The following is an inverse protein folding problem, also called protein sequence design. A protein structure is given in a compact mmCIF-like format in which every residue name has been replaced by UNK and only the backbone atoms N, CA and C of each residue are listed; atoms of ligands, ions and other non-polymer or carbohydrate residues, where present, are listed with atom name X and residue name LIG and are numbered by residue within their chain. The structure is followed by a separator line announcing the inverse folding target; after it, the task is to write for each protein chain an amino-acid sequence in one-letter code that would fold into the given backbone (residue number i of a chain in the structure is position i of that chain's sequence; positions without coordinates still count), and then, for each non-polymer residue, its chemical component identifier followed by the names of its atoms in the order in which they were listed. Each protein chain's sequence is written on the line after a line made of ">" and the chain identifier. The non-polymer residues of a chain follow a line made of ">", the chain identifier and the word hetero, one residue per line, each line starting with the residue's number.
data_IF_341280167824
#
_entry.id   IF_341280167824
#
_cell.length_a   1.000
_cell.length_b   1.000
_cell.length_c   1.000
_cell.angle_alpha   90.00
_cell.angle_beta   90.00
_cell.angle_gamma   90.00
#
_symmetry.space_group_name_H-M   'P 1'
#
loop_
_entity.id
_entity.type
_entity.pdbx_description
1 polymer ?
#
# COMPACT_ATOMS: atom_id res chain seq x y z
N UNK A 1 -16.86 -13.89 -14.51
CA UNK A 1 -16.22 -13.01 -14.08
C UNK A 1 -14.75 -13.54 -14.26
N UNK A 2 -13.55 -12.41 -14.53
CA UNK A 2 -12.37 -13.20 -14.64
C UNK A 2 -11.61 -13.91 -13.45
N UNK A 3 -12.59 -13.25 -12.00
CA UNK A 3 -11.94 -13.93 -10.46
C UNK A 3 -13.28 -14.12 -9.76
N UNK A 4 -12.64 -15.14 -9.14
CA UNK A 4 -13.89 -15.53 -8.50
C UNK A 4 -14.32 -14.36 -7.21
N UNK A 5 -15.34 -14.17 -6.79
CA UNK A 5 -16.30 -13.61 -5.32
C UNK A 5 -15.26 -13.65 -4.18
N UNK A 6 -15.42 -14.54 -3.99
CA UNK A 6 -15.00 -15.18 -2.38
C UNK A 6 -14.19 -16.22 -2.78
N UNK A 7 -13.18 -16.13 -1.38
CA UNK A 7 -11.77 -17.35 -1.40
C UNK A 7 -11.59 -17.68 -0.30
N UNK A 8 -11.45 -18.90 0.03
CA UNK A 8 -11.37 -19.89 1.33
C UNK A 8 -10.02 -19.55 2.04
N UNK A 9 -9.63 -20.34 3.11
CA UNK A 9 -8.10 -19.79 3.56
C UNK A 9 -7.63 -21.22 2.98
N UNK A 10 -8.19 -22.36 2.25
CA UNK A 10 -7.50 -23.47 1.59
C UNK A 10 -7.02 -23.87 0.25
N UNK A 11 -8.01 -22.52 -0.13
CA UNK A 11 -7.44 -21.91 -1.56
C UNK A 11 -6.72 -21.51 -1.77
N UNK A 12 -6.68 -20.08 -1.04
CA UNK A 12 -5.40 -19.02 -0.79
C UNK A 12 -4.65 -20.11 -0.92
N UNK A 13 -4.26 -20.46 0.20
CA UNK A 13 -2.95 -21.74 0.78
C UNK A 13 -2.54 -22.18 -0.48
N UNK A 14 -3.27 -22.96 -1.43
CA UNK A 14 -2.80 -23.05 -3.01
C UNK A 14 -2.06 -22.72 -3.79
N UNK A 15 -2.33 -21.38 -3.40
CA UNK A 15 -1.54 -20.12 -4.48
C UNK A 15 -0.20 -20.54 -3.79
N UNK A 16 0.43 -19.98 -5.04
CA UNK A 16 2.15 -20.02 -5.50
C UNK A 16 2.16 -18.98 -4.41
N UNK A 17 2.89 -19.04 -3.58
CA UNK A 17 3.73 -17.62 -2.53
C UNK A 17 4.45 -17.15 -3.12
N UNK A 18 4.29 -15.55 -3.74
CA UNK A 18 4.83 -14.60 -4.55
C UNK A 18 4.87 -13.37 -3.34
N UNK A 19 6.29 -12.45 -3.80
CA UNK A 19 6.45 -11.08 -3.30
C UNK A 19 6.95 -10.34 -4.32
N UNK A 20 7.34 -9.42 -4.28
CA UNK A 20 7.61 -7.99 -5.01
C UNK A 20 9.39 -8.42 -5.15
N UNK A 21 10.09 -8.38 -6.09
CA UNK A 21 11.28 -9.32 -6.23
C UNK A 21 11.95 -7.44 -7.27
N UNK A 22 11.37 -6.94 -7.49
CA UNK A 22 12.22 -5.81 -8.76
C UNK A 22 13.09 -4.81 -7.30
N UNK A 23 12.93 -3.20 -8.21
CA UNK A 23 14.16 -2.50 -7.64
C UNK A 23 12.64 -1.77 -6.16
N UNK A 24 13.98 -1.76 -5.17
CA UNK A 24 13.03 -0.72 -4.07
C UNK A 24 13.99 0.24 -3.93
N UNK A 25 13.13 2.12 -3.53
CA UNK A 25 14.07 2.58 -3.03
C UNK A 25 13.30 3.46 -1.52
N UNK A 26 14.46 3.40 -0.60
CA UNK A 26 14.18 3.51 0.50
C UNK A 26 14.56 5.15 0.75
N UNK A 27 13.86 6.20 0.78
CA UNK A 27 13.85 7.42 1.64
C UNK A 27 13.49 7.66 3.05
N UNK A 28 14.75 8.10 3.20
CA UNK A 28 14.92 8.47 5.23
C UNK A 28 14.83 9.70 5.46
N UNK A 29 15.36 10.70 4.47
CA UNK A 29 15.82 12.24 5.10
C UNK A 29 14.78 12.98 3.84
N UNK A 30 14.98 14.23 4.23
CA UNK A 30 14.20 15.54 3.09
C UNK A 30 14.66 15.09 1.69
N UNK A 31 15.85 14.84 1.45
CA UNK A 31 16.45 15.38 0.11
C UNK A 31 15.95 14.02 -0.81
N UNK A 32 15.67 12.87 0.37
CA UNK A 32 15.65 11.37 -0.37
C UNK A 32 14.06 11.48 -1.11
N UNK A 33 13.33 11.71 0.54
CA UNK A 33 12.29 12.42 -0.18
C UNK A 33 11.55 12.89 -1.25
N UNK A 34 12.32 14.23 -1.32
CA UNK A 34 11.84 15.01 -2.57
C UNK A 34 12.28 14.34 -4.28
N UNK A 35 13.58 13.70 -4.06
CA UNK A 35 13.78 12.77 -4.89
C UNK A 35 13.24 11.50 -5.41
N UNK A 36 12.43 11.08 -4.55
CA UNK A 36 11.47 9.88 -4.95
C UNK A 36 10.02 10.82 -5.23
N UNK A 37 9.68 11.47 -4.41
CA UNK A 37 8.78 12.20 -4.91
C UNK A 37 8.21 13.04 -6.23
N UNK A 38 9.69 13.51 -6.59
CA UNK A 38 9.76 13.88 -8.19
C UNK A 38 9.34 13.04 -9.19
N UNK A 39 10.29 12.03 -8.69
CA UNK A 39 9.96 10.51 -9.80
C UNK A 39 8.64 9.58 -9.67
N UNK A 40 7.83 9.83 -8.53
CA UNK A 40 6.44 9.64 -7.99
C UNK A 40 5.05 9.89 -9.09
N UNK A 41 5.96 11.57 -8.50
CA UNK A 41 4.72 12.61 -9.57
C UNK A 41 5.33 12.69 -10.84
N UNK A 42 5.82 11.55 -11.96
CA UNK A 42 5.81 11.27 -13.66
C UNK A 42 4.85 10.28 -13.64
N UNK A 43 4.27 9.34 -12.31
CA UNK A 43 3.14 8.54 -13.11
C UNK A 43 1.61 9.02 -12.62
N UNK A 44 0.82 8.27 -13.53
CA UNK A 44 -0.32 8.68 -13.48
C UNK A 44 -1.39 8.01 -12.22
N UNK A 45 -1.08 7.05 -12.09
CA UNK A 45 -1.27 5.89 -11.43
C UNK A 45 -0.29 4.83 -10.43
N UNK A 46 -0.38 4.71 -9.06
CA UNK A 46 0.67 4.07 -8.69
C UNK A 46 0.03 3.27 -7.29
N UNK A 47 0.22 2.11 -6.75
CA UNK A 47 0.50 1.58 -5.92
C UNK A 47 0.13 2.54 -4.22
N UNK A 48 -0.34 2.16 -3.68
CA UNK A 48 -0.33 2.52 -2.01
C UNK A 48 -0.58 1.97 -0.94
N UNK A 49 0.09 1.98 0.36
CA UNK A 49 -0.19 1.64 1.35
C UNK A 49 0.87 2.05 2.44
N UNK A 50 -0.02 1.89 3.74
CA UNK A 50 1.13 2.50 4.50
C UNK A 50 1.05 1.69 6.07
N UNK A 51 2.05 1.69 6.68
CA UNK A 51 2.73 0.83 7.78
C UNK A 51 2.88 1.72 9.37
N UNK A 52 2.23 1.28 10.43
CA UNK A 52 2.45 1.82 11.47
C UNK A 52 2.88 0.63 12.72
N UNK A 53 3.55 1.08 13.31
CA UNK A 53 3.91 -0.28 14.38
C UNK A 53 2.70 -0.52 15.34
N UNK A 54 2.23 -1.78 15.73
CA UNK A 54 1.17 -1.96 16.42
C UNK A 54 1.34 -1.71 17.91
N UNK A 55 0.06 -1.04 18.33
CA UNK A 55 -0.30 -0.92 19.61
C UNK A 55 -0.82 -2.23 20.79
N UNK A 56 -0.51 -2.35 21.64
CA UNK A 56 -1.00 -3.57 22.48
C UNK A 56 -1.88 -3.26 23.65
N UNK A 57 -1.87 -1.91 24.25
CA UNK A 57 -2.30 -1.61 25.45
C UNK A 57 -3.15 -0.65 25.01
N UNK A 58 -4.19 -0.34 25.04
CA UNK A 58 -5.10 0.43 25.27
C UNK A 58 -5.13 1.83 25.58
N UNK A 59 -5.32 3.00 24.55
CA UNK A 59 -4.92 4.12 25.06
C UNK A 59 -3.75 4.57 24.40
N UNK A 60 -2.82 3.52 24.30
CA UNK A 60 -1.39 4.11 22.80
C UNK A 60 -1.78 4.86 21.49
N UNK A 61 -1.05 5.73 20.87
CA UNK A 61 -1.12 6.23 19.94
C UNK A 61 -0.54 5.85 19.19
N UNK A 62 -0.95 5.25 17.49
CA UNK A 62 -0.55 4.44 16.46
C UNK A 62 -0.29 5.66 16.17
N UNK A 63 1.27 5.40 15.06
CA UNK A 63 1.32 6.66 13.86
C UNK A 63 2.04 5.68 13.04
N UNK A 64 1.72 6.40 11.57
CA UNK A 64 1.81 5.97 10.43
C UNK A 64 3.77 5.96 10.44
N UNK A 65 4.37 5.33 10.48
CA UNK A 65 5.76 5.29 10.04
C UNK A 65 6.74 4.76 9.13
N UNK A 66 5.56 4.53 7.76
CA UNK A 66 6.72 4.06 6.35
C UNK A 66 5.09 4.76 5.61
N UNK A 67 5.29 4.96 4.61
CA UNK A 67 4.41 5.17 3.32
C UNK A 67 4.85 4.47 2.58
N UNK A 68 4.36 3.87 1.29
CA UNK A 68 4.68 2.65 0.31
C UNK A 68 4.10 2.92 -0.68
N UNK A 69 4.81 3.37 -1.74
CA UNK A 69 4.36 3.78 -3.15
C UNK A 69 4.64 2.44 -4.44
N UNK A 70 3.83 2.11 -5.20
CA UNK A 70 4.33 1.68 -6.18
C UNK A 70 4.17 2.30 -7.66
N UNK A 71 5.36 2.01 -8.03
CA UNK A 71 4.80 2.46 -9.69
C UNK A 71 5.40 1.44 -10.44
N UNK A 72 5.32 1.22 -11.97
CA UNK A 72 5.43 0.52 -12.80
C UNK A 72 6.76 0.01 -13.29
N UNK A 73 7.29 0.49 -12.26
CA UNK A 73 9.17 0.00 -12.49
C UNK A 73 9.91 -0.02 -10.99
N UNK A 74 9.38 0.52 -9.95
CA UNK A 74 10.03 0.33 -8.93
C UNK A 74 8.72 0.24 -7.62
N UNK A 75 9.21 0.19 -5.84
CA UNK A 75 8.70 0.63 -5.30
C UNK A 75 9.63 1.69 -4.20
N UNK A 76 8.56 2.77 -3.77
CA UNK A 76 9.34 3.68 -3.01
C UNK A 76 9.06 3.19 -1.50
N UNK A 77 10.02 3.44 -0.56
CA UNK A 77 9.96 3.41 1.21
C UNK A 77 10.00 4.45 1.66
N UNK A 78 9.20 5.43 1.86
CA UNK A 78 9.03 6.74 2.30
C UNK A 78 8.92 6.89 4.08
N UNK A 79 9.96 6.72 4.11
CA UNK A 79 10.30 6.60 6.22
C UNK A 79 9.42 7.89 6.94
N UNK A 80 8.18 8.16 6.92
CA UNK A 80 7.79 8.85 7.85
C UNK A 80 8.13 9.61 9.17
N UNK A 81 8.54 8.02 9.84
CA UNK A 81 9.13 7.95 10.84
C UNK A 81 10.53 9.16 11.08
N UNK A 82 11.05 9.21 10.47
CA UNK A 82 12.46 10.01 9.79
C UNK A 82 12.10 11.60 9.84
N UNK A 83 11.22 11.81 9.20
CA UNK A 83 10.65 13.40 8.50
C UNK A 83 9.36 13.88 8.47
N UNK A 84 8.65 13.03 9.02
CA UNK A 84 6.95 13.58 9.50
C UNK A 84 6.65 12.98 7.66
N UNK A 85 5.28 14.02 7.55
CA UNK A 85 4.97 14.50 6.62
C UNK A 85 5.60 16.15 5.51
N UNK A 86 6.20 15.22 4.84
CA UNK A 86 6.96 16.62 4.22
C UNK A 86 5.84 17.81 3.53
N UNK A 87 6.33 18.10 2.98
CA UNK A 87 5.27 19.29 1.68
C UNK A 87 5.11 18.43 0.58
N UNK A 88 6.00 18.00 -0.02
CA UNK A 88 6.00 16.79 -1.43
C UNK A 88 5.17 15.94 -1.12
N UNK A 89 4.96 14.97 -0.54
CA UNK A 89 4.09 13.95 0.08
C UNK A 89 2.67 14.68 0.69
N UNK A 90 2.48 15.92 1.22
CA UNK A 90 1.52 16.34 1.80
C UNK A 90 1.18 16.82 0.20
N UNK A 91 1.65 17.27 -0.38
CA UNK A 91 1.11 17.68 -1.76
C UNK A 91 0.27 16.23 -3.19
N UNK A 92 1.00 15.34 -2.92
CA UNK A 92 0.97 14.15 -3.44
C UNK A 92 -0.81 13.90 -2.83
N UNK A 93 -0.49 13.22 -1.50
CA UNK A 93 -2.07 13.08 -0.72
C UNK A 93 -3.33 13.19 -0.60
N UNK A 94 -3.02 15.02 -1.58
CA UNK A 94 -4.23 15.63 -2.09
C UNK A 94 -4.07 15.81 -3.53
N UNK A 95 -3.47 14.74 -4.22
CA UNK A 95 -3.31 15.55 -5.63
C UNK A 95 -4.55 14.80 -6.80
N UNK A 96 -5.28 15.24 -7.08
CA UNK A 96 -6.27 14.42 -7.75
C UNK A 96 -5.91 13.85 -9.05
N UNK A 97 -4.59 14.44 -9.49
CA UNK A 97 -3.32 13.99 -10.89
C UNK A 97 -3.73 12.83 -10.91
N UNK A 98 -2.76 12.76 -9.56
CA UNK A 98 -2.41 11.02 -9.40
C UNK A 98 -3.00 10.14 -9.24
N UNK A 99 -3.20 9.03 -9.35
CA UNK A 99 -4.27 8.32 -8.82
C UNK A 99 -3.43 7.60 -8.02
N UNK A 100 -4.27 6.90 -6.63
CA UNK A 100 -3.19 6.28 -5.66
C UNK A 100 -4.24 5.28 -5.52
N UNK A 101 -3.73 3.92 -5.69
CA UNK A 101 -4.57 2.27 -5.56
C UNK A 101 -3.75 2.20 -4.04
N UNK A 102 -5.05 2.11 -2.90
CA UNK A 102 -4.74 0.82 -1.85
C UNK A 102 -5.62 0.23 -1.99
N UNK A 103 -5.80 -0.36 -0.15
CA UNK A 103 -6.46 -1.89 0.47
C UNK A 103 -7.09 -1.55 1.17
N UNK A 104 -8.23 -1.17 1.76
CA UNK A 104 -8.89 -0.68 3.20
C UNK A 104 -7.86 0.55 3.93
N UNK A 105 -8.00 1.73 2.95
CA UNK A 105 -7.58 3.24 3.20
C UNK A 105 -8.16 3.79 4.25
N UNK A 106 -9.31 2.94 4.73
CA UNK A 106 -10.08 4.29 6.01
C UNK A 106 -9.20 4.83 7.23
N UNK A 107 -8.56 3.70 7.48
CA UNK A 107 -7.50 3.76 8.76
C UNK A 107 -7.02 4.52 8.59
N UNK A 108 -6.22 3.99 7.34
CA UNK A 108 -4.77 5.14 7.11
C UNK A 108 -5.05 6.43 7.03
N UNK A 109 -6.15 7.14 6.17
CA UNK A 109 -6.17 8.75 6.33
C UNK A 109 -6.20 8.85 7.67
N UNK A 110 -7.24 8.68 8.46
CA UNK A 110 -7.18 8.71 10.03
C UNK A 110 -6.23 8.62 10.79
N UNK A 111 -4.90 8.51 10.48
CA UNK A 111 -3.59 7.90 10.75
C UNK A 111 -2.74 8.89 10.29
N UNK A 112 -2.93 9.08 9.00
CA UNK A 112 -2.21 10.35 8.47
C UNK A 112 -2.83 11.77 8.74
N UNK A 113 -4.20 11.87 8.96
CA UNK A 113 -4.76 13.42 9.25
C UNK A 113 -4.25 13.77 10.37
N UNK A 114 -4.05 12.78 11.31
CA UNK A 114 -3.49 13.01 12.92
C UNK A 114 -1.93 13.33 12.57
N UNK A 115 -1.02 13.16 11.60
CA UNK A 115 0.21 13.38 11.39
C UNK A 115 0.61 15.15 10.62
N UNK A 116 -0.47 15.13 10.00
CA UNK A 116 -0.36 16.40 9.30
C UNK A 116 -1.49 16.43 8.69
N UNK A 117 -2.67 17.14 8.62
CA UNK A 117 -4.45 17.48 8.49
C UNK A 117 -4.38 17.73 6.96
N UNK A 118 -5.00 16.87 6.23
CA UNK A 118 -5.01 16.69 4.72
C UNK A 118 -6.22 16.30 4.12
N UNK A 119 -6.47 17.11 2.87
CA UNK A 119 -7.94 16.68 2.37
C UNK A 119 -7.79 15.08 1.00
N UNK A 120 -7.61 14.56 1.63
CA UNK A 120 -7.46 12.97 0.39
C UNK A 120 -7.93 13.43 -1.05
N UNK A 121 -7.25 13.27 -1.39
CA UNK A 121 -8.07 12.98 -2.90
C UNK A 121 -7.24 12.26 -4.17
N UNK A 122 -7.79 11.86 -5.80
CA UNK A 122 -7.14 11.10 -6.58
C UNK A 122 -6.85 9.61 -5.67
N UNK A 123 -7.83 9.27 -4.51
CA UNK A 123 -7.95 7.57 -3.76
C UNK A 123 -8.25 6.31 -4.73
N UNK A 124 -8.53 5.92 -5.22
CA UNK A 124 -9.03 4.46 -5.27
C UNK A 124 -8.62 3.44 -3.88
N UNK A 125 -10.01 2.97 -3.15
CA UNK A 125 -10.28 1.72 -2.39
C UNK A 125 -10.32 0.63 -2.87
N UNK A 126 -9.48 -0.13 -3.45
CA UNK A 126 -10.21 -1.51 -3.94
C UNK A 126 -11.20 -2.36 -3.14
N UNK A 127 -11.40 -2.22 -1.64
CA UNK A 127 -12.27 -2.51 -0.95
C UNK A 127 -13.41 -2.42 -1.58
N UNK A 128 -13.84 -1.04 -1.83
CA UNK A 128 -14.99 -0.38 -2.09
C UNK A 128 -15.49 -1.14 -4.07
N UNK A 129 -14.36 -1.06 -4.77
CA UNK A 129 -14.72 -1.67 -5.80
C UNK A 129 -14.90 -3.04 -5.72
N UNK A 130 -14.13 -3.67 -4.61
CA UNK A 130 -14.87 -5.08 -4.85
C UNK A 130 -16.18 -5.32 -3.69
N UNK A 131 -16.41 -4.60 -3.38
CA UNK A 131 -17.42 -5.01 -2.30
C UNK A 131 -18.44 -4.37 -3.71
N UNK A 132 -18.39 -3.21 -3.97
CA UNK A 132 -19.66 -3.06 -5.93
C UNK A 132 -20.07 -4.01 -6.64
N UNK A 133 -18.80 -5.52 -6.60
CA UNK A 133 -18.65 -6.47 -7.81
C UNK A 133 -19.86 -7.30 -6.86
N UNK A 134 -19.56 -7.26 -5.64
CA UNK A 134 -20.38 -8.29 -4.52
C UNK A 134 -19.25 -9.31 -4.10
N UNK A 135 -18.06 -8.95 -3.90
CA UNK A 135 -16.78 -9.73 -3.56
C UNK A 135 -17.00 -9.84 -1.62
N UNK A 136 -16.38 -10.83 -1.24
CA UNK A 136 -16.68 -11.18 -0.18
C UNK A 136 -15.03 -11.30 0.50
N UNK A 137 -14.51 -10.72 1.82
CA UNK A 137 -13.29 -11.21 1.88
C UNK A 137 -11.64 -10.27 1.72
N UNK A 138 -12.51 -9.37 1.32
CA UNK A 138 -11.57 -8.30 0.51
C UNK A 138 -10.53 -7.88 0.85
N UNK A 139 -9.48 -8.52 2.46
CA UNK A 139 -8.36 -8.11 2.65
C UNK A 139 -7.11 -8.50 1.49
N UNK A 140 -6.04 -7.77 1.27
CA UNK A 140 -5.07 -7.74 0.66
C UNK A 140 -4.51 -9.19 0.01
N UNK A 141 -3.90 -9.79 1.37
CA UNK A 141 -3.82 -11.54 0.48
C UNK A 141 -5.04 -12.28 -0.12
N UNK A 142 -6.10 -12.11 -0.03
CA UNK A 142 -7.24 -12.85 -0.17
C UNK A 142 -7.76 -11.99 -1.74
N UNK A 143 -7.29 -10.61 -1.86
CA UNK A 143 -7.48 -10.31 -3.15
C UNK A 143 -6.34 -10.40 -4.34
N UNK A 144 -5.11 -10.57 -4.01
CA UNK A 144 -3.96 -11.31 -4.38
C UNK A 144 -4.22 -12.86 -5.12
N UNK A 145 -4.72 -13.51 -4.19
CA UNK A 145 -5.16 -14.52 -4.59
C UNK A 145 -6.51 -14.59 -5.21
N UNK A 146 -7.11 -14.02 -5.18
CA UNK A 146 -8.60 -14.05 -6.66
C UNK A 146 -8.15 -13.24 -7.61
N UNK A 147 -7.15 -12.66 -7.90
CA UNK A 147 -7.05 -11.25 -9.04
C UNK A 147 -5.74 -11.73 -9.93
N UNK A 148 -4.46 -12.06 -8.87
CA UNK A 148 -3.47 -11.94 -9.35
C UNK A 148 -2.83 -14.07 -9.52
N UNK A 149 -3.91 -14.61 -8.52
CA UNK A 149 -3.61 -15.83 -8.37
C UNK A 149 -2.20 -16.48 -7.90
N UNK A 150 -1.91 -15.81 -6.73
CA UNK A 150 -0.78 -15.64 -5.79
C UNK A 150 -1.00 -15.27 -4.30
N UNK A 151 -0.05 -15.99 -3.55
CA UNK A 151 0.05 -16.01 -1.90
C UNK A 151 0.56 -14.75 -1.75
N UNK A 152 -0.06 -13.73 -0.85
CA UNK A 152 1.38 -13.01 -0.61
C UNK A 152 1.69 -13.29 0.91
N UNK A 153 3.05 -13.09 1.94
CA UNK A 153 3.06 -13.40 2.86
C UNK A 153 2.51 -12.32 4.18
N UNK A 154 2.10 -12.64 5.29
CA UNK A 154 1.93 -11.78 6.43
C UNK A 154 2.87 -11.88 7.79
N UNK A 155 3.86 -11.87 7.15
CA UNK A 155 4.81 -12.04 8.11
C UNK A 155 5.06 -10.88 9.18
N UNK A 156 5.43 -9.76 8.40
CA UNK A 156 6.17 -8.38 8.87
C UNK A 156 4.79 -7.48 9.07
N UNK A 157 3.64 -7.83 9.05
CA UNK A 157 2.46 -6.95 9.43
C UNK A 157 2.10 -6.35 10.88
N UNK A 158 2.91 -7.25 11.54
CA UNK A 158 2.47 -6.64 13.38
C UNK A 158 4.56 -6.47 13.49
N UNK A 159 5.16 -5.66 12.86
CA UNK A 159 6.45 -5.67 12.93
C UNK A 159 6.65 -4.25 13.68
N UNK A 160 7.82 -3.74 13.89
CA UNK A 160 8.31 -2.81 14.83
C UNK A 160 8.72 -1.75 13.04
N UNK A 161 7.66 -0.85 12.54
CA UNK A 161 8.03 0.18 11.90
C UNK A 161 8.38 1.01 12.19
N UNK A 162 8.96 1.40 13.15
CA UNK A 162 9.95 2.19 14.01
C UNK A 162 11.38 2.08 13.91
N UNK A 163 11.42 1.06 13.81
CA UNK A 163 12.94 0.15 13.49
C UNK A 163 14.24 1.39 12.86
N UNK A 164 14.64 1.73 13.23
CA UNK A 164 15.58 2.73 12.75
C UNK A 164 16.34 2.51 11.13
N UNK A 165 16.39 1.08 11.09
CA UNK A 165 16.68 0.51 9.69
C UNK A 165 15.36 -0.62 9.29
N UNK A 166 15.14 -0.56 8.79
CA UNK A 166 13.90 -2.11 8.09
C UNK A 166 15.00 -3.26 7.87
N UNK A 167 14.42 -4.01 8.05
CA UNK A 167 15.21 -5.30 7.46
C UNK A 167 14.75 -5.65 5.68
N UNK A 168 15.28 -6.79 5.66
CA UNK A 168 14.88 -7.35 3.99
C UNK A 168 13.49 -7.94 4.31
N UNK A 169 13.11 -8.93 5.61
CA UNK A 169 11.74 -8.88 5.51
C UNK A 169 10.29 -7.93 5.58
N UNK A 170 11.05 -6.59 6.14
CA UNK A 170 10.10 -5.52 6.17
C UNK A 170 10.06 -4.86 4.88
N UNK A 171 10.66 -4.74 4.27
CA UNK A 171 11.81 -4.02 3.08
C UNK A 171 10.27 -4.95 1.83
N UNK A 172 10.80 -6.41 1.91
CA UNK A 172 10.01 -7.30 0.97
C UNK A 172 9.01 -7.21 1.00
N UNK A 173 8.04 -7.14 2.58
CA UNK A 173 6.52 -7.08 3.05
C UNK A 173 5.98 -6.06 2.29
N UNK A 174 6.22 -4.62 2.96
CA UNK A 174 6.14 -3.48 2.49
C UNK A 174 5.85 -3.27 1.15
N UNK A 175 7.22 -3.74 0.38
CA UNK A 175 7.08 -2.83 -0.85
C UNK A 175 6.20 -4.19 -1.81
N UNK A 176 5.72 -5.26 -1.66
CA UNK A 176 4.96 -6.36 -1.92
C UNK A 176 3.06 -6.04 -1.88
N UNK A 177 3.05 -5.11 -0.65
CA UNK A 177 1.52 -4.67 -0.03
C UNK A 177 1.59 -3.68 -1.57
N UNK A 178 2.21 -2.23 -1.19
CA UNK A 178 2.12 -1.55 -2.18
C UNK A 178 1.84 -1.95 -3.61
N UNK A 179 2.87 -3.05 -4.08
CA UNK A 179 3.10 -3.46 -5.61
C UNK A 179 1.51 -4.31 -5.97
N UNK A 180 0.97 -5.24 -4.80
CA UNK A 180 -0.31 -5.76 -5.55
C UNK A 180 -1.03 -5.30 -5.35
N UNK A 181 -1.49 -3.72 -4.71
CA UNK A 181 -2.52 -2.87 -5.37
C UNK A 181 -2.52 -2.28 -6.22
N UNK A 182 -1.38 -1.85 -6.99
CA UNK A 182 -0.82 -1.29 -8.46
C UNK A 182 -1.40 -2.76 -9.38
N UNK A 183 -1.02 -3.82 -9.77
CA UNK A 183 -0.91 -4.78 -10.21
C UNK A 183 -2.76 -5.36 -9.95
N UNK A 184 -3.43 -5.46 -9.06
CA UNK A 184 -4.76 -5.73 -8.59
C UNK A 184 -5.28 -4.75 -9.65
N UNK A 185 -5.01 -3.38 -9.24
CA UNK A 185 -5.79 -1.97 -10.42
C UNK A 185 -6.05 -2.72 -11.59
N UNK A 186 -4.20 -2.51 -12.51
CA UNK A 186 -4.22 -2.76 -13.61
C UNK A 186 -4.62 -3.94 -14.12
N UNK A 187 -5.12 -5.37 -13.27
CA UNK A 187 -5.79 -6.35 -13.91
C UNK A 187 -7.25 -5.93 -13.87
N UNK A 188 -8.38 -5.30 -13.08
CA UNK A 188 -9.40 -4.94 -13.34
C UNK A 188 -9.73 -3.85 -14.49
N UNK A 189 -8.74 -3.12 -14.50
CA UNK A 189 -8.55 -2.23 -15.71
C UNK A 189 -8.39 -3.19 -17.49
N UNK A 190 -7.41 -4.04 -17.41
CA UNK A 190 -7.14 -4.50 -18.39
C UNK A 190 -8.71 -5.55 -18.77
N UNK A 191 -9.73 -5.61 -17.82
CA UNK A 191 -10.45 -6.78 -17.43
C UNK A 191 -11.68 -5.66 -18.21
N UNK A 192 -11.70 -4.61 -17.62
CA UNK A 192 -13.07 -3.85 -18.02
C UNK A 192 -13.82 -3.86 -16.84
N UNK A 193 -13.37 -3.63 -15.81
CA UNK A 193 -14.40 -3.61 -14.61
C UNK A 193 -14.34 -2.10 -14.13
N UNK A 194 -12.87 -1.51 -14.19
CA UNK A 194 -12.62 -0.20 -14.02
C UNK A 194 -12.43 0.43 -15.01
#
# INVERSE_FOLDING_TARGET
>A
MMFPLSITKDEVMERPLKSYDGKVVIAADDKSIAAAMAEIGQCDTVGFDTEAKPTFKKGEIRNISLIQVATPDKVFLLRTQHTGISNELHTFLQDPNVTKVGIGLLDDYNLLDRLRPFKPDGFIDLNNTFNELGAEKIGARNLAAMVLDIRISKSAQTSNWEAHTLSDKQVKYASTDAWICLEIYNKLLYWGYI
#
